data_IF_749738050624
#
_entry.id   IF_749738050624
#
_cell.length_a   1.000
_cell.length_b   1.000
_cell.length_c   1.000
_cell.angle_alpha   90.00
_cell.angle_beta   90.00
_cell.angle_gamma   90.00
#
_symmetry.space_group_name_H-M   'P 1'
#
loop_
_entity.id
_entity.type
_entity.pdbx_description
1 polymer ?
#
# COMPACT_ATOMS: atom_id res chain seq x y z
N UNK A 1 36.42 28.26 -15.75
CA UNK A 1 36.16 28.33 -14.46
C UNK A 1 35.39 28.46 -13.48
N UNK A 2 34.45 27.55 -13.57
CA UNK A 2 34.49 26.37 -12.68
C UNK A 2 33.31 25.67 -12.80
N UNK A 3 33.59 24.48 -12.92
CA UNK A 3 32.49 22.94 -12.96
C UNK A 3 32.03 22.65 -11.59
N UNK A 4 31.10 22.40 -10.43
CA UNK A 4 30.58 21.10 -9.84
C UNK A 4 28.99 20.69 -10.15
N UNK A 5 28.79 19.40 -10.32
CA UNK A 5 28.14 18.28 -10.07
C UNK A 5 26.58 19.11 -9.32
N UNK A 6 25.74 18.76 -9.92
CA UNK A 6 24.36 18.41 -9.31
C UNK A 6 24.01 17.07 -9.67
N UNK A 7 24.49 16.02 -8.37
CA UNK A 7 24.33 15.01 -8.21
C UNK A 7 24.25 14.80 -6.46
N UNK A 8 22.88 14.82 -6.34
CA UNK A 8 22.56 14.66 -4.62
C UNK A 8 20.24 14.61 -5.22
N UNK A 9 20.20 13.16 -5.64
CA UNK A 9 19.26 12.34 -3.90
C UNK A 9 17.68 13.05 -4.59
N UNK A 10 17.19 11.91 -4.53
CA UNK A 10 15.35 11.65 -4.42
C UNK A 10 15.18 11.94 -2.78
N UNK A 11 14.44 13.04 -2.41
CA UNK A 11 13.74 12.92 -1.23
C UNK A 11 12.92 14.43 -1.29
N UNK A 12 11.83 14.18 -0.93
CA UNK A 12 10.62 15.26 -0.42
C UNK A 12 10.37 16.09 -1.45
N UNK A 13 9.17 15.89 -1.85
CA UNK A 13 8.26 16.67 -2.37
C UNK A 13 6.86 16.15 -2.33
N UNK A 14 6.31 15.88 -1.54
CA UNK A 14 4.47 15.91 -1.49
C UNK A 14 4.08 15.17 0.05
N UNK A 15 4.36 15.57 1.39
CA UNK A 15 4.05 15.57 2.48
C UNK A 15 2.51 16.19 2.46
N UNK A 16 1.51 15.70 1.61
CA UNK A 16 0.22 15.47 2.17
C UNK A 16 0.33 14.04 2.36
N UNK A 17 -0.47 13.87 4.01
CA UNK A 17 -0.79 12.61 4.72
C UNK A 17 -1.62 11.64 3.77
N UNK A 18 -0.79 10.83 3.64
CA UNK A 18 -1.29 9.41 2.57
C UNK A 18 -1.00 8.97 3.78
N UNK A 19 -1.94 8.38 4.88
CA UNK A 19 -1.75 7.66 5.39
C UNK A 19 -2.00 6.05 4.82
N UNK A 20 -2.07 6.06 4.06
CA UNK A 20 -2.38 4.59 3.14
C UNK A 20 -1.26 4.09 2.41
N UNK A 21 -0.08 4.90 2.61
CA UNK A 21 1.07 4.21 2.43
C UNK A 21 1.70 3.20 3.52
N UNK A 22 2.10 2.17 3.19
CA UNK A 22 2.31 1.10 3.68
C UNK A 22 3.89 0.86 3.52
N UNK A 23 5.46 2.00 4.28
CA UNK A 23 6.08 1.14 3.87
C UNK A 23 7.04 0.63 4.94
N UNK A 24 8.17 -0.24 4.43
CA UNK A 24 9.39 -0.82 5.54
C UNK A 24 9.27 -0.27 6.73
N UNK A 25 9.58 1.06 7.11
CA UNK A 25 9.49 1.43 8.69
C UNK A 25 8.28 1.51 9.15
N UNK A 26 7.10 1.63 8.81
CA UNK A 26 5.63 1.75 9.43
C UNK A 26 5.35 0.71 9.34
N UNK A 27 5.55 -0.40 8.56
CA UNK A 27 5.23 -2.65 9.07
C UNK A 27 6.54 -2.31 10.62
N UNK A 28 7.52 -1.66 10.56
CA UNK A 28 8.29 -2.48 11.36
C UNK A 28 7.96 -1.58 12.38
N UNK A 29 7.60 -0.08 12.25
CA UNK A 29 7.08 0.48 13.72
C UNK A 29 5.67 -0.09 14.09
N UNK A 30 4.74 -0.93 13.23
CA UNK A 30 3.70 -1.80 13.58
C UNK A 30 4.04 -3.10 14.59
N UNK A 31 5.17 -2.99 14.68
CA UNK A 31 5.93 -4.38 15.20
C UNK A 31 5.35 -5.64 14.69
N UNK A 32 5.23 -5.92 13.12
CA UNK A 32 4.60 -6.87 12.32
C UNK A 32 5.36 -7.95 13.11
N UNK A 33 5.27 -9.61 12.56
CA UNK A 33 6.21 -10.27 12.71
C UNK A 33 6.62 -10.78 12.26
N UNK A 34 8.18 -11.15 12.81
CA UNK A 34 8.81 -11.81 11.52
C UNK A 34 8.90 -12.09 10.10
N UNK A 35 7.56 -13.26 9.85
CA UNK A 35 7.27 -13.25 8.36
C UNK A 35 6.75 -12.64 7.87
N UNK A 36 5.67 -11.95 8.63
CA UNK A 36 4.86 -10.62 7.58
C UNK A 36 5.66 -10.02 7.21
N UNK A 37 6.52 -9.52 8.20
CA UNK A 37 7.59 -8.61 8.14
C UNK A 37 8.41 -8.83 6.88
N UNK A 38 9.39 -9.74 6.59
CA UNK A 38 10.17 -10.71 5.73
C UNK A 38 9.32 -10.41 3.67
N UNK A 39 7.88 -11.27 4.39
CA UNK A 39 7.07 -11.47 2.98
C UNK A 39 6.65 -10.17 2.39
N UNK A 40 6.52 -8.99 3.23
CA UNK A 40 6.38 -7.39 2.82
C UNK A 40 7.41 -7.40 1.94
N UNK A 41 8.90 -7.45 2.74
CA UNK A 41 10.03 -6.98 1.86
C UNK A 41 10.40 -7.69 0.66
N UNK A 42 10.01 -8.72 0.89
CA UNK A 42 10.05 -9.75 -0.45
C UNK A 42 8.84 -9.46 -1.71
N UNK A 43 7.67 -8.87 -1.64
CA UNK A 43 6.87 -8.53 -2.39
C UNK A 43 7.00 -6.68 -2.67
N UNK A 44 7.45 -5.97 -1.88
CA UNK A 44 7.30 -4.55 -1.92
C UNK A 44 8.25 -4.01 -1.39
N UNK A 45 9.57 -3.82 -1.40
CA UNK A 45 10.85 -3.89 -1.24
C UNK A 45 10.87 -2.19 -1.08
N UNK A 46 10.19 -1.26 -1.48
CA UNK A 46 9.97 -0.21 -1.65
C UNK A 46 8.52 0.68 -0.76
N UNK A 47 8.09 -0.41 -0.28
CA UNK A 47 6.57 0.49 0.58
C UNK A 47 5.42 -0.46 -0.99
N UNK A 48 4.05 -0.36 -0.55
CA UNK A 48 3.37 -0.01 -1.59
C UNK A 48 1.65 0.92 -0.88
N UNK A 49 1.14 0.88 -1.62
CA UNK A 49 -0.54 1.60 -1.14
C UNK A 49 -1.37 -0.01 -0.48
N UNK A 50 -2.37 0.68 0.23
CA UNK A 50 -2.88 -0.66 1.53
C UNK A 50 -3.32 -1.66 0.28
N UNK A 51 -4.12 -1.16 -0.68
CA UNK A 51 -5.25 -1.89 -1.31
C UNK A 51 -4.01 -2.61 -2.40
N UNK A 52 -2.74 -2.59 -2.79
CA UNK A 52 -2.20 -3.42 -3.72
C UNK A 52 -1.56 -4.71 -2.31
N UNK A 53 -1.24 -4.08 -1.31
CA UNK A 53 -0.54 -4.86 -0.47
C UNK A 53 -1.82 -5.91 0.23
N UNK A 54 -3.03 -5.26 0.50
CA UNK A 54 -4.28 -6.26 0.92
C UNK A 54 -4.07 -7.30 -0.33
N UNK A 55 -4.60 -6.84 -1.15
CA UNK A 55 -4.54 -7.71 -2.43
C UNK A 55 -3.20 -8.83 -2.59
N UNK A 56 -2.55 -8.74 -2.59
CA UNK A 56 -1.44 -9.60 -2.18
C UNK A 56 -1.29 -10.47 -1.10
N UNK A 57 -1.63 -10.17 0.25
CA UNK A 57 -1.81 -10.92 1.14
C UNK A 57 -3.30 -12.18 0.85
N UNK A 58 -3.96 -11.48 0.43
CA UNK A 58 -5.48 -12.37 -0.24
C UNK A 58 -5.03 -13.43 -0.63
N UNK A 59 -4.32 -13.10 -2.19
CA UNK A 59 -4.18 -14.03 -3.03
C UNK A 59 -2.77 -15.10 -2.83
N UNK A 60 -2.40 -14.94 -1.40
CA UNK A 60 -1.47 -15.95 -0.90
C UNK A 60 -1.83 -16.38 0.31
N UNK A 61 -3.32 -16.26 0.34
CA UNK A 61 -4.23 -17.15 1.45
C UNK A 61 -3.32 -16.28 2.66
N UNK A 62 -3.27 -15.45 3.08
CA UNK A 62 -3.07 -14.74 4.27
C UNK A 62 -3.64 -13.95 4.88
N UNK A 63 -4.59 -14.23 5.19
CA UNK A 63 -6.30 -13.91 5.52
C UNK A 63 -5.38 -13.00 7.06
N UNK A 64 -5.67 -13.66 7.58
CA UNK A 64 -5.13 -13.14 9.26
C UNK A 64 -3.59 -12.00 9.10
N UNK A 65 -2.85 -11.69 8.89
CA UNK A 65 -2.25 -10.90 8.25
C UNK A 65 -3.12 -9.42 7.71
N UNK A 66 -3.62 -9.98 6.97
CA UNK A 66 -4.36 -8.75 5.79
C UNK A 66 -5.62 -8.53 6.91
N UNK A 67 -5.79 -9.21 7.37
CA UNK A 67 -6.98 -8.80 9.19
C UNK A 67 -6.13 -7.68 9.84
N UNK A 68 -5.12 -7.87 10.09
CA UNK A 68 -4.02 -7.64 11.40
C UNK A 68 -3.77 -6.16 10.51
N UNK A 69 -3.46 -6.16 9.35
CA UNK A 69 -3.22 -4.48 8.47
C UNK A 69 -4.28 -3.64 8.40
N UNK A 70 -5.11 -4.56 8.14
CA UNK A 70 -6.27 -3.47 8.25
C UNK A 70 -6.86 -2.91 9.55
N UNK A 71 -6.44 -3.47 10.71
CA UNK A 71 -6.77 -2.90 12.13
C UNK A 71 -5.50 -2.05 12.11
N UNK A 72 -4.00 -2.32 12.20
CA UNK A 72 -3.08 -1.45 12.25
C UNK A 72 -3.82 -0.05 11.23
N UNK A 73 -3.89 0.20 10.08
CA UNK A 73 -4.13 1.12 9.13
C UNK A 73 -5.73 1.72 9.71
N UNK A 74 -6.00 1.49 9.85
CA UNK A 74 -7.95 2.13 10.01
C UNK A 74 -7.38 2.79 11.36
N UNK A 75 -6.75 2.34 12.65
CA UNK A 75 -6.71 3.04 13.90
C UNK A 75 -6.12 4.66 13.20
N UNK A 76 -5.16 4.57 12.50
CA UNK A 76 -4.61 6.20 11.66
C UNK A 76 -5.49 6.56 10.91
N UNK A 77 -6.71 6.46 10.58
CA UNK A 77 -6.74 6.91 9.42
C UNK A 77 -8.63 7.37 9.84
N UNK A 78 -9.25 8.70 9.07
CA UNK A 78 -10.03 9.15 9.30
C UNK A 78 -11.32 8.39 8.67
N UNK A 79 -12.74 8.39 9.12
CA UNK A 79 -13.88 7.96 8.76
C UNK A 79 -13.82 8.08 7.19
N UNK A 80 -13.89 9.12 6.51
CA UNK A 80 -13.58 8.70 5.10
C UNK A 80 -13.02 8.41 4.44
N UNK A 81 -11.47 8.09 4.88
CA UNK A 81 -10.50 7.72 4.22
C UNK A 81 -10.90 5.86 4.16
N UNK A 82 -11.24 5.78 5.35
CA UNK A 82 -11.51 4.26 6.31
C UNK A 82 -12.41 3.85 4.96
N UNK A 83 -13.87 4.70 4.50
CA UNK A 83 -14.37 3.76 3.91
C UNK A 83 -14.53 3.70 2.75
N UNK A 84 -13.51 5.01 1.95
CA UNK A 84 -13.37 4.44 0.26
C UNK A 84 -12.04 3.63 0.60
N UNK A 85 -11.55 3.59 1.09
CA UNK A 85 -10.38 1.68 0.90
C UNK A 85 -11.27 0.67 1.32
N UNK A 86 -12.28 0.60 2.40
CA UNK A 86 -13.03 -0.76 2.22
C UNK A 86 -13.87 -0.51 0.80
N UNK A 87 -14.43 0.36 0.42
CA UNK A 87 -15.15 0.21 -1.14
C UNK A 87 -14.45 0.05 -2.01
N UNK A 88 -13.00 -0.24 -2.27
CA UNK A 88 -12.05 -0.19 -3.04
C UNK A 88 -11.67 -1.83 -3.01
N UNK A 89 -11.52 -1.95 -2.11
CA UNK A 89 -11.25 -4.26 -1.29
C UNK A 89 -12.50 -4.44 -2.22
N UNK A 90 -13.47 -4.06 -2.01
CA UNK A 90 -14.71 -4.67 -1.87
C UNK A 90 -14.78 -4.66 -3.15
N UNK A 91 -14.30 -4.39 -4.42
CA UNK A 91 -15.06 -3.96 -5.59
C UNK A 91 -15.81 -3.29 -6.15
N UNK A 92 -16.22 -1.82 -5.18
CA UNK A 92 -17.03 -1.05 -5.49
C UNK A 92 -16.62 -0.01 -5.80
N UNK A 93 -15.31 0.17 -6.47
CA UNK A 93 -14.71 1.26 -6.98
C UNK A 93 -15.17 1.62 -8.61
N UNK A 94 -15.88 2.56 -8.99
CA UNK A 94 -16.20 2.69 -10.78
C UNK A 94 -14.89 2.61 -11.75
N UNK A 95 -13.76 3.28 -10.90
CA UNK A 95 -12.69 3.41 -12.28
C UNK A 95 -12.40 1.98 -11.95
N UNK A 96 -12.22 1.27 -11.19
CA UNK A 96 -11.14 -0.16 -11.06
C UNK A 96 -12.15 -1.04 -11.81
N UNK A 97 -13.83 -1.13 -11.51
CA UNK A 97 -14.36 -1.79 -12.39
C UNK A 97 -13.85 -1.75 -13.78
N UNK A 98 -14.10 -0.42 -13.98
CA UNK A 98 -14.10 -0.10 -15.89
C UNK A 98 -12.11 -0.28 -16.02
N UNK A 99 -11.21 -0.39 -15.34
CA UNK A 99 -10.41 -1.28 -15.47
C UNK A 99 -10.40 -2.56 -16.16
N UNK A 100 -10.69 -3.51 -15.06
CA UNK A 100 -10.85 -4.63 -15.06
C UNK A 100 -11.56 -5.40 -15.87
N UNK A 101 -12.94 -4.44 -16.32
CA UNK A 101 -13.48 -5.01 -17.46
C UNK A 101 -12.86 -4.52 -19.17
N UNK A 102 -12.30 -3.51 -18.68
CA UNK A 102 -11.64 -3.52 -19.91
C UNK A 102 -10.25 -4.33 -20.46
N UNK A 103 -9.58 -4.84 -19.32
CA UNK A 103 -8.41 -5.78 -19.65
C UNK A 103 -9.28 -7.47 -20.09
N UNK A 104 -10.54 -7.50 -19.48
CA UNK A 104 -11.46 -8.63 -19.84
C UNK A 104 -11.78 -8.61 -21.13
N UNK A 105 -11.75 -7.90 -21.63
CA UNK A 105 -12.09 -7.31 -23.18
C UNK A 105 -11.24 -8.20 -24.35
N UNK A 106 -9.83 -7.71 -23.89
CA UNK A 106 -8.85 -8.24 -24.51
C UNK A 106 -8.49 -9.78 -24.46
N UNK A 107 -8.87 -10.82 -23.93
CA UNK A 107 -8.88 -11.79 -23.71
C UNK A 107 -9.31 -13.05 -24.41
#
# INVERSE_FOLDING_TARGET
MQNVTQGASMADSTATTNNIQITKDRVKSWAACSDGYRWFLGKFPEGAEFVPVYRALIADKRGDDADWLVGKLFDELDTTTRVKQTAIIAGADAVAIAEQVAAGAEA
#
